data_IF_428534061862
#
_entry.id   IF_428534061862
#
_cell.length_a   1.000
_cell.length_b   1.000
_cell.length_c   1.000
_cell.angle_alpha   90.00
_cell.angle_beta   90.00
_cell.angle_gamma   90.00
#
_symmetry.space_group_name_H-M   'P 1'
#
loop_
_entity.id
_entity.type
_entity.pdbx_description
1 polymer ?
#
# COMPACT_ATOMS: atom_id res chain seq x y z
N UNK A 1 -34.67 -7.05 14.39
CA UNK A 1 -33.81 -7.56 13.67
C UNK A 1 -33.58 -7.05 12.47
N UNK A 2 -33.69 -7.30 11.62
CA UNK A 2 -33.73 -7.00 9.89
C UNK A 2 -33.16 -5.45 9.92
N UNK A 3 -33.87 -4.85 10.29
CA UNK A 3 -33.99 -3.31 10.70
C UNK A 3 -32.49 -3.01 11.54
N UNK A 4 -32.31 -3.60 12.37
CA UNK A 4 -30.57 -3.16 13.20
C UNK A 4 -29.68 -3.62 11.86
N UNK A 5 -29.96 -4.42 11.66
CA UNK A 5 -29.08 -4.55 10.43
C UNK A 5 -28.51 -3.47 9.22
N UNK A 6 -29.63 -3.20 8.96
CA UNK A 6 -29.83 -1.76 8.29
C UNK A 6 -28.88 -1.02 8.82
N UNK A 7 -29.25 -0.25 9.79
CA UNK A 7 -28.41 0.98 10.39
C UNK A 7 -27.01 0.69 10.67
N UNK A 8 -26.29 -0.45 11.22
CA UNK A 8 -25.13 -1.28 10.93
C UNK A 8 -24.41 -1.10 9.48
N UNK A 9 -25.27 -0.88 8.68
CA UNK A 9 -24.99 -1.04 7.18
C UNK A 9 -24.71 0.13 6.98
N UNK A 10 -25.28 0.97 7.39
CA UNK A 10 -25.23 2.31 6.60
C UNK A 10 -24.62 3.38 7.72
N UNK A 11 -24.17 3.16 8.97
CA UNK A 11 -23.22 3.37 9.79
C UNK A 11 -22.15 2.76 8.77
N UNK A 12 -21.96 1.80 8.81
CA UNK A 12 -20.38 1.58 8.09
C UNK A 12 -19.81 1.91 6.88
N UNK A 13 -20.73 2.34 6.29
CA UNK A 13 -20.63 2.84 5.01
C UNK A 13 -20.49 4.52 5.27
N UNK A 14 -20.80 4.78 6.10
CA UNK A 14 -20.51 6.00 6.28
C UNK A 14 -19.02 6.46 6.50
N UNK A 15 -18.59 5.92 7.67
CA UNK A 15 -17.02 5.84 8.01
C UNK A 15 -16.40 5.02 7.39
N UNK A 16 -16.68 4.05 6.62
CA UNK A 16 -15.71 4.23 5.29
C UNK A 16 -15.44 5.37 4.09
N UNK A 17 -16.78 5.87 3.84
CA UNK A 17 -16.54 6.79 2.81
C UNK A 17 -15.40 8.33 3.88
N UNK A 18 -15.65 8.43 5.17
CA UNK A 18 -14.96 9.33 5.59
C UNK A 18 -13.24 9.07 5.61
N UNK A 19 -12.93 7.79 5.94
CA UNK A 19 -11.79 7.18 6.03
C UNK A 19 -11.32 7.01 4.58
N UNK A 20 -11.68 7.04 3.88
CA UNK A 20 -11.35 7.15 2.23
C UNK A 20 -11.43 8.91 1.81
N UNK A 21 -11.92 9.36 1.92
CA UNK A 21 -11.55 11.21 1.87
C UNK A 21 -10.57 11.45 2.59
N UNK A 22 -10.14 10.85 3.84
CA UNK A 22 -9.04 11.21 4.52
C UNK A 22 -7.72 10.61 3.94
N UNK A 23 -7.54 9.47 3.85
CA UNK A 23 -6.91 8.51 2.92
C UNK A 23 -6.43 9.47 1.57
N UNK A 24 -7.71 9.85 0.70
CA UNK A 24 -7.05 10.33 -0.56
C UNK A 24 -6.38 11.72 0.07
N UNK A 25 -6.94 12.25 0.56
CA UNK A 25 -6.13 13.51 1.34
C UNK A 25 -4.50 13.38 1.64
N UNK A 26 -4.51 12.50 2.30
CA UNK A 26 -3.23 11.65 2.61
C UNK A 26 -1.77 11.21 1.39
N UNK A 27 -2.65 11.01 0.30
CA UNK A 27 -1.91 10.78 -0.43
C UNK A 27 -1.82 12.10 -1.49
N UNK A 28 -2.78 12.58 -2.07
CA UNK A 28 -2.52 14.00 -2.56
C UNK A 28 -1.59 14.60 -1.88
N UNK A 29 -1.08 15.04 -0.43
CA UNK A 29 -0.37 15.12 0.19
C UNK A 29 1.19 14.93 0.02
N UNK A 30 1.01 13.80 -0.52
CA UNK A 30 2.58 13.28 -0.74
C UNK A 30 2.86 13.37 -1.67
N UNK A 31 2.38 13.75 -2.84
CA UNK A 31 2.48 14.18 -4.16
C UNK A 31 3.30 15.80 -4.13
N UNK A 32 3.40 16.40 -2.98
CA UNK A 32 3.66 17.46 -3.24
C UNK A 32 5.34 17.39 -2.76
N UNK A 33 5.97 15.89 -2.03
CA UNK A 33 6.91 15.37 -1.71
C UNK A 33 7.83 14.56 -2.72
N UNK A 34 6.69 13.95 -3.06
CA UNK A 34 7.25 13.19 -4.74
C UNK A 34 7.55 13.82 -5.69
N UNK A 35 6.92 14.60 -6.25
CA UNK A 35 7.16 15.38 -7.37
C UNK A 35 8.54 16.22 -7.62
N UNK A 36 9.24 16.33 -6.19
CA UNK A 36 10.86 16.60 -6.31
C UNK A 36 11.55 15.62 -6.96
N UNK A 37 11.43 14.39 -7.19
CA UNK A 37 11.82 13.07 -7.64
C UNK A 37 11.07 13.17 -9.27
N UNK A 38 10.17 13.68 -9.53
CA UNK A 38 9.19 13.45 -10.55
C UNK A 38 8.42 12.68 -11.01
N UNK A 39 7.34 12.59 -9.73
CA UNK A 39 6.57 11.19 -9.57
C UNK A 39 5.50 11.54 -8.83
N UNK A 40 4.25 11.92 -9.48
CA UNK A 40 2.33 12.09 -8.86
C UNK A 40 1.64 10.62 -9.30
N UNK A 41 0.41 11.22 -8.26
CA UNK A 41 -0.33 10.16 -8.60
C UNK A 41 -1.54 11.17 -8.95
N UNK A 42 -2.24 10.82 -10.36
CA UNK A 42 -3.64 11.17 -10.69
C UNK A 42 -4.21 10.63 -9.45
N UNK A 43 -5.79 11.67 -9.50
CA UNK A 43 -6.57 11.14 -9.16
C UNK A 43 -7.33 9.61 -9.18
N UNK A 44 -7.57 9.38 -10.48
CA UNK A 44 -7.23 8.00 -11.04
C UNK A 44 -6.73 7.20 -10.15
N UNK A 45 -5.81 7.55 -10.44
CA UNK A 45 -4.05 6.27 -9.79
C UNK A 45 -4.47 6.23 -8.19
N UNK A 46 -5.00 7.48 -7.77
CA UNK A 46 -4.69 7.14 -5.70
C UNK A 46 -6.38 6.44 -5.84
N UNK A 47 -6.96 6.37 -6.58
CA UNK A 47 -8.49 5.42 -6.55
C UNK A 47 -8.20 4.62 -6.89
N UNK A 48 -7.10 3.97 -7.54
CA UNK A 48 -6.89 2.76 -7.80
C UNK A 48 -6.20 1.81 -6.73
N UNK A 49 -5.26 3.18 -6.32
CA UNK A 49 -4.43 2.65 -5.32
C UNK A 49 -4.90 2.14 -4.07
N UNK A 50 -6.21 2.91 -3.83
CA UNK A 50 -6.81 2.84 -2.55
C UNK A 50 -7.78 1.28 -2.86
N UNK A 51 -8.20 0.83 -4.03
CA UNK A 51 -8.60 -0.05 -4.70
C UNK A 51 -7.90 -1.61 -4.48
N UNK A 52 -6.76 -0.75 -4.65
CA UNK A 52 -5.86 -2.15 -4.54
C UNK A 52 -5.69 -2.52 -3.15
N UNK A 53 -5.43 -1.84 -2.22
CA UNK A 53 -5.69 -2.22 -0.54
C UNK A 53 -6.81 -3.07 -0.49
N UNK A 54 -7.47 -2.10 -0.38
CA UNK A 54 -8.77 -3.10 -0.31
C UNK A 54 -8.97 -4.61 -0.89
N UNK A 55 -8.31 -4.52 -1.64
CA UNK A 55 -8.22 -6.37 -2.17
C UNK A 55 -7.28 -6.97 -1.59
N UNK A 56 -5.97 -5.93 -1.25
CA UNK A 56 -5.45 -7.34 -0.84
C UNK A 56 -5.10 -7.84 0.74
N UNK A 57 -6.21 -6.55 1.15
CA UNK A 57 -6.61 -6.70 3.16
C UNK A 57 -7.29 -7.78 2.58
N UNK A 58 -8.33 -7.79 1.75
CA UNK A 58 -9.31 -9.28 1.54
C UNK A 58 -8.93 -10.04 1.10
N UNK A 59 -7.94 -10.29 0.25
CA UNK A 59 -7.05 -11.77 -0.35
C UNK A 59 -5.80 -12.08 0.97
N UNK A 60 -5.42 -11.44 1.89
CA UNK A 60 -5.01 -11.91 2.69
C UNK A 60 -6.01 -12.16 4.33
N UNK A 61 -6.80 -11.96 4.27
CA UNK A 61 -7.43 -12.22 5.27
C UNK A 61 -7.61 -10.84 6.34
N UNK A 62 -7.01 -9.69 6.41
CA UNK A 62 -6.86 -9.17 6.65
C UNK A 62 -7.46 -7.76 6.89
N UNK A 63 -7.44 -7.27 8.34
CA UNK A 63 -8.32 -5.83 8.59
C UNK A 63 -7.80 -4.93 9.06
N UNK A 64 -7.99 -3.75 8.69
CA UNK A 64 -6.98 -2.42 9.11
C UNK A 64 -8.55 -1.39 9.59
N UNK A 65 -8.30 -0.89 10.76
CA UNK A 65 -9.11 0.31 10.71
C UNK A 65 -8.65 1.82 10.25
N UNK A 66 -7.71 2.06 10.61
CA UNK A 66 -6.53 2.97 10.60
C UNK A 66 -6.46 3.28 9.07
N UNK A 67 -5.82 4.46 8.29
CA UNK A 67 -5.24 5.04 7.32
C UNK A 67 -4.01 4.14 6.47
N UNK A 68 -3.64 3.24 7.53
CA UNK A 68 -2.94 1.72 6.81
C UNK A 68 -1.20 2.53 6.46
N UNK A 69 -0.56 1.92 5.32
CA UNK A 69 0.18 2.44 5.14
C UNK A 69 0.93 3.00 3.37
N UNK A 70 0.04 3.26 3.00
CA UNK A 70 0.29 4.03 1.71
C UNK A 70 0.80 4.98 1.91
N UNK A 71 0.82 6.01 2.34
CA UNK A 71 1.79 7.13 2.81
C UNK A 71 2.89 6.83 3.29
N UNK A 72 2.93 5.75 3.76
CA UNK A 72 4.55 4.98 4.20
C UNK A 72 4.71 4.43 3.05
N UNK A 73 4.82 4.12 2.39
CA UNK A 73 5.41 3.01 1.10
C UNK A 73 5.58 4.27 0.25
N UNK A 74 4.95 5.30 -0.13
CA UNK A 74 4.90 6.14 -1.14
C UNK A 74 6.14 6.95 -0.44
N UNK A 75 6.28 7.22 0.78
CA UNK A 75 7.65 8.19 0.93
C UNK A 75 8.41 7.65 1.31
N UNK A 76 8.81 6.12 1.30
CA UNK A 76 10.06 5.41 1.10
C UNK A 76 10.14 4.96 0.15
N UNK A 77 9.54 4.97 -0.61
CA UNK A 77 10.13 4.72 -2.28
C UNK A 77 10.10 5.83 -3.35
N UNK A 78 9.62 7.03 -2.78
CA UNK A 78 9.71 7.66 -3.87
C UNK A 78 11.11 8.49 -4.43
N UNK A 79 12.61 8.03 -3.75
CA UNK A 79 13.56 8.74 -3.66
C UNK A 79 14.15 7.38 -4.94
N UNK A 80 13.30 6.45 -5.44
CA UNK A 80 14.13 4.68 -5.80
C UNK A 80 14.81 5.35 -7.50
N UNK A 81 15.90 5.12 -7.73
CA UNK A 81 16.35 5.36 -8.93
C UNK A 81 15.83 4.30 -9.99
N UNK A 82 14.90 3.23 -9.38
CA UNK A 82 14.16 2.71 -10.25
C UNK A 82 12.48 3.35 -10.85
N UNK A 83 12.43 4.01 -9.73
CA UNK A 83 10.96 4.45 -10.33
C UNK A 83 10.72 5.46 -11.07
N UNK A 84 10.27 5.49 -12.20
CA UNK A 84 9.46 6.81 -12.68
C UNK A 84 8.46 7.02 -12.91
N UNK A 85 7.85 8.45 -13.54
CA UNK A 85 6.41 8.85 -13.90
C UNK A 85 5.67 7.54 -14.46
N UNK A 86 6.00 6.86 -15.34
CA UNK A 86 5.58 5.61 -16.42
C UNK A 86 5.23 4.57 -14.97
N UNK A 87 6.29 4.28 -14.73
CA UNK A 87 5.93 2.82 -14.13
C UNK A 87 5.71 2.91 -12.25
N UNK A 88 5.42 4.68 -11.86
CA UNK A 88 5.19 4.59 -10.20
C UNK A 88 3.79 3.86 -9.99
N UNK A 89 3.04 4.35 -10.48
CA UNK A 89 1.43 3.61 -9.74
C UNK A 89 1.34 2.28 -10.26
N UNK A 90 1.72 1.87 -11.31
CA UNK A 90 1.94 0.46 -10.65
C UNK A 90 2.93 -0.88 -10.07
N UNK A 91 4.08 -0.02 -10.36
CA UNK A 91 5.15 -0.51 -9.08
C UNK A 91 4.24 -0.44 -7.82
N UNK A 92 3.63 0.78 -7.11
CA UNK A 92 3.35 1.15 -6.27
C UNK A 92 1.76 -0.17 -5.95
N UNK A 93 1.44 -0.25 -6.96
CA UNK A 93 -0.36 -1.58 -6.63
C UNK A 93 0.78 -2.82 -6.54
N UNK A 94 1.53 -3.42 -6.77
CA UNK A 94 2.22 -3.95 -6.83
C UNK A 94 3.04 -4.56 -5.13
N UNK A 95 3.47 -3.53 -5.27
CA UNK A 95 4.43 -3.05 -3.86
C UNK A 95 3.58 -3.46 -2.37
N UNK A 96 2.48 -2.81 -2.95
CA UNK A 96 0.82 -3.14 -1.57
C UNK A 96 0.21 -4.29 -1.04
N UNK A 97 0.20 -5.53 -2.93
CA UNK A 97 0.38 -6.70 -2.47
C UNK A 97 1.21 -7.22 -1.65
N UNK A 98 2.41 -7.15 -1.92
CA UNK A 98 3.76 -7.80 -1.47
C UNK A 98 3.78 -7.65 0.00
N UNK A 99 3.44 -6.48 0.20
CA UNK A 99 3.50 -6.17 1.75
C UNK A 99 2.77 -6.98 2.55
N UNK A 100 1.41 -6.77 1.95
CA UNK A 100 0.30 -7.63 3.21
C UNK A 100 1.03 -8.98 2.90
N UNK A 101 0.91 -9.62 2.00
CA UNK A 101 1.50 -11.23 1.70
C UNK A 101 2.51 -11.49 2.71
N UNK A 102 3.90 -10.26 2.84
CA UNK A 102 4.62 -10.14 3.75
C UNK A 102 4.66 -10.37 5.26
N UNK A 103 3.58 -9.41 5.43
CA UNK A 103 2.96 -9.40 7.05
C UNK A 103 2.56 -10.55 6.92
N UNK A 104 1.47 -11.48 6.51
CA UNK A 104 0.57 -13.08 6.52
C UNK A 104 1.87 -13.84 6.99
N UNK A 105 3.16 -13.60 6.40
CA UNK A 105 4.16 -14.57 6.06
C UNK A 105 4.90 -14.90 7.47
N UNK A 106 5.22 -13.72 7.97
CA UNK A 106 5.97 -13.45 9.23
C UNK A 106 4.88 -13.34 10.66
N UNK A 107 3.79 -13.55 10.00
CA UNK A 107 3.07 -13.84 11.44
C UNK A 107 2.67 -12.38 12.14
N UNK A 108 3.29 -11.52 11.44
CA UNK A 108 2.90 -9.83 11.94
C UNK A 108 3.98 -9.69 13.15
N UNK A 109 5.24 -10.68 13.42
CA UNK A 109 6.25 -10.76 13.46
C UNK A 109 7.19 -8.92 13.69
N UNK A 110 7.16 -8.57 12.61
CA UNK A 110 8.00 -7.48 11.80
C UNK A 110 6.61 -6.45 11.57
N UNK A 111 7.39 -5.15 12.37
CA UNK A 111 6.50 -4.03 12.44
C UNK A 111 6.43 -3.62 11.02
N UNK A 112 5.71 -2.55 10.07
CA UNK A 112 5.45 -1.80 9.29
C UNK A 112 6.86 -1.05 8.60
N UNK A 113 7.18 -0.29 9.41
CA UNK A 113 8.64 0.53 9.20
C UNK A 113 9.51 -0.40 8.87
N UNK A 114 9.33 -1.39 9.79
CA UNK A 114 10.87 -2.14 9.24
C UNK A 114 10.51 -3.47 7.94
N UNK A 115 9.62 -3.36 7.93
CA UNK A 115 9.16 -4.15 6.52
C UNK A 115 9.15 -3.44 5.52
N UNK A 116 8.57 -2.34 5.79
CA UNK A 116 8.44 -1.10 4.27
C UNK A 116 10.33 -0.58 4.19
N UNK A 117 11.33 -0.76 5.28
CA UNK A 117 12.56 -0.95 5.04
C UNK A 117 13.50 -1.69 4.48
N UNK A 118 12.54 -3.33 4.77
CA UNK A 118 13.57 -3.83 4.33
C UNK A 118 13.18 -4.65 2.75
N UNK A 119 12.00 -3.68 2.20
CA UNK A 119 11.23 -4.21 0.78
C UNK A 119 12.39 -2.66 0.13
N UNK A 120 11.89 -1.90 0.41
CA UNK A 120 12.85 -0.51 -0.49
C UNK A 120 14.56 -1.25 -0.07
N UNK A 121 14.84 -1.86 0.43
CA UNK A 121 16.26 -1.83 0.44
C UNK A 121 16.43 -3.58 -0.86
N UNK A 122 15.74 -3.82 -0.43
CA UNK A 122 15.68 -5.40 -1.70
C UNK A 122 15.19 -4.70 -2.88
N UNK A 123 14.21 -3.93 -2.90
CA UNK A 123 13.98 -3.40 -4.47
C UNK A 123 15.40 -2.79 -4.95
N UNK A 124 15.61 -1.48 -4.26
CA UNK A 124 16.67 -0.49 -4.85
C UNK A 124 17.85 -1.48 -5.07
N UNK A 125 18.09 -3.03 -4.13
CA UNK A 125 19.60 -3.20 -4.15
C UNK A 125 19.37 -4.64 -4.58
N UNK A 126 19.63 -5.74 -4.41
CA UNK A 126 19.36 -7.52 -5.32
C UNK A 126 18.35 -7.23 -6.31
N UNK A 127 17.19 -6.87 -5.95
CA UNK A 127 16.16 -7.02 -6.62
C UNK A 127 16.49 -5.73 -8.06
N UNK A 128 17.23 -5.14 -7.74
CA UNK A 128 16.99 -3.94 -9.12
C UNK A 128 15.62 -3.34 -9.35
N UNK A 129 14.80 -2.34 -8.61
CA UNK A 129 13.97 -2.46 -9.37
C UNK A 129 12.88 -3.14 -9.28
N UNK A 130 12.86 -4.88 -9.33
CA UNK A 130 11.85 -5.56 -9.99
C UNK A 130 11.24 -6.02 -8.98
N UNK A 131 9.52 -5.76 -9.03
CA UNK A 131 8.64 -6.56 -8.09
C UNK A 131 8.51 -7.55 -8.07
N UNK A 132 8.30 -8.20 -9.00
CA UNK A 132 8.58 -10.05 -8.86
C UNK A 132 10.20 -10.42 -8.63
N UNK A 133 10.94 -9.85 -8.35
CA UNK A 133 12.31 -10.60 -7.50
C UNK A 133 11.74 -10.28 -6.36
N UNK A 134 11.37 -8.83 -5.62
CA UNK A 134 11.03 -8.68 -4.02
C UNK A 134 9.61 -9.57 -3.90
N UNK A 135 8.83 -10.13 -4.44
CA UNK A 135 7.86 -10.91 -3.91
C UNK A 135 8.81 -12.19 -4.24
N UNK A 136 9.76 -12.69 -4.82
CA UNK A 136 10.17 -14.24 -5.09
C UNK A 136 11.18 -13.78 -3.77
N UNK A 137 11.96 -13.10 -3.35
CA UNK A 137 12.63 -12.85 -2.16
C UNK A 137 12.19 -13.37 -0.61
N UNK A 138 10.30 -13.17 -0.72
CA UNK A 138 10.04 -12.88 0.37
C UNK A 138 9.99 -14.45 0.55
N UNK A 139 9.71 -15.08 -0.33
CA UNK A 139 9.30 -16.33 -0.46
C UNK A 139 10.68 -17.60 -0.02
N UNK A 140 11.95 -16.93 -0.59
CA UNK A 140 13.38 -17.61 -0.07
C UNK A 140 13.75 -17.17 1.19
N UNK A 141 13.35 -16.36 1.63
CA UNK A 141 13.74 -15.90 3.43
C UNK A 141 12.95 -17.13 4.06
N UNK A 142 11.96 -17.47 3.82
CA UNK A 142 10.94 -17.71 4.35
C UNK A 142 11.10 -19.57 4.76
N UNK A 143 11.86 -19.79 3.47
CA UNK A 143 12.90 -21.29 3.53
C UNK A 143 14.40 -21.51 4.65
#
# INVERSE_FOLDING_TARGET
MVYKIRVVKVENSYLNNINEIKQIANIKECNIITQKYGLALSDNQIMNLLEKRKEALKNTGRVEFRGGILDKIINAFCNSPYLNQENYASTLYELVDIFYEYKNETIDLVTDEELIKFMKKSFDGICHGSTKYLAETIVEEKE
#
